data_IF_404347093103
#
_entry.id   IF_404347093103
#
_cell.length_a   1.000
_cell.length_b   1.000
_cell.length_c   1.000
_cell.angle_alpha   90.00
_cell.angle_beta   90.00
_cell.angle_gamma   90.00
#
_symmetry.space_group_name_H-M   'P 1'
#
loop_
_entity.id
_entity.type
_entity.pdbx_description
1 polymer ?
#
# COMPACT_ATOMS: atom_id res chain seq x y z
N UNK A 1 5.80 5.10 1.34
CA UNK A 1 5.02 3.90 1.40
C UNK A 1 4.51 3.60 0.71
N UNK A 2 4.06 2.38 -0.23
CA UNK A 2 3.36 2.54 -1.72
C UNK A 2 2.20 1.42 -1.61
N UNK A 3 1.11 1.47 -2.21
CA UNK A 3 0.33 0.64 -1.65
C UNK A 3 -0.36 0.28 -2.99
N UNK A 4 -0.33 -1.33 -3.88
CA UNK A 4 -0.76 -1.37 -5.01
C UNK A 4 -1.90 -1.84 -4.86
N UNK A 5 -2.71 -1.07 -5.98
CA UNK A 5 -4.34 -1.45 -6.00
C UNK A 5 -4.72 -2.59 -6.88
N UNK A 6 -5.59 -3.86 -6.61
CA UNK A 6 -5.71 -4.61 -7.59
C UNK A 6 -6.22 -3.84 -8.90
N UNK A 7 -5.92 -3.64 -10.23
CA UNK A 7 -6.06 -3.09 -11.33
C UNK A 7 -5.23 -1.23 -11.61
N UNK A 8 -3.97 -1.82 -11.48
CA UNK A 8 -3.29 -0.69 -12.13
C UNK A 8 -2.68 0.24 -11.44
N UNK A 9 -3.47 1.03 -10.08
CA UNK A 9 -2.97 1.86 -9.73
C UNK A 9 -2.48 1.87 -8.32
N UNK A 10 -1.06 2.55 -8.33
CA UNK A 10 -0.20 2.78 -7.16
C UNK A 10 -0.54 4.12 -6.18
N UNK A 11 -0.93 3.90 -5.05
CA UNK A 11 -0.97 5.27 -4.13
C UNK A 11 0.13 5.12 -3.33
N UNK A 12 0.64 6.30 -3.88
CA UNK A 12 1.97 6.97 -2.78
C UNK A 12 1.43 7.63 -1.24
N UNK A 13 1.86 7.23 -0.55
CA UNK A 13 1.55 7.68 0.76
C UNK A 13 2.64 8.60 1.48
N UNK A 14 3.61 9.04 0.70
CA UNK A 14 4.35 10.15 1.26
C UNK A 14 3.47 11.54 1.46
N UNK A 15 3.53 12.16 2.37
CA UNK A 15 3.13 13.31 2.75
C UNK A 15 1.74 13.16 2.94
N UNK A 16 1.27 11.68 3.43
CA UNK A 16 -0.26 11.39 4.20
C UNK A 16 -0.37 12.19 5.27
N UNK A 17 -1.44 13.04 5.74
CA UNK A 17 -1.60 13.82 7.41
C UNK A 17 -2.47 12.64 7.50
N UNK A 18 -3.52 11.72 6.83
CA UNK A 18 -5.03 11.39 7.59
C UNK A 18 -5.55 10.65 6.57
N UNK A 19 -5.80 9.22 6.79
CA UNK A 19 -7.09 8.17 6.56
C UNK A 19 -8.04 8.40 6.97
N UNK A 20 -8.69 8.18 6.15
CA UNK A 20 -10.69 7.96 7.13
C UNK A 20 -11.49 7.41 6.20
N UNK A 21 -12.41 6.96 6.74
CA UNK A 21 -14.02 6.34 5.87
C UNK A 21 -14.79 7.88 5.80
N UNK A 22 -15.24 7.21 4.64
CA UNK A 22 -16.51 8.26 3.87
C UNK A 22 -17.64 7.47 3.52
N UNK A 23 -18.73 7.55 3.33
CA UNK A 23 -20.13 6.76 3.13
C UNK A 23 -19.45 6.45 1.99
N UNK A 24 -18.75 7.11 0.77
CA UNK A 24 -18.36 6.37 -0.25
C UNK A 24 -17.24 5.33 -0.42
N UNK A 25 -16.41 5.40 0.72
CA UNK A 25 -14.97 4.70 0.79
C UNK A 25 -13.87 5.60 1.84
N UNK A 26 -12.82 5.57 1.32
CA UNK A 26 -11.67 5.80 1.63
C UNK A 26 -10.87 7.52 1.67
N UNK A 27 -10.74 8.48 2.06
CA UNK A 27 -10.08 9.41 1.58
C UNK A 27 -8.60 9.90 2.08
N UNK A 28 -7.58 10.33 1.26
CA UNK A 28 -6.66 10.24 2.07
C UNK A 28 -5.98 11.82 2.10
N UNK A 29 -6.03 12.29 3.03
CA UNK A 29 -5.58 14.16 3.46
C UNK A 29 -4.17 14.06 3.17
N UNK A 30 -3.67 14.72 2.59
CA UNK A 30 -1.91 15.25 1.74
C UNK A 30 -1.84 16.41 2.60
N UNK A 31 -0.14 16.55 3.05
CA UNK A 31 -0.05 17.93 3.58
C UNK A 31 -0.14 18.60 2.54
N UNK A 32 -0.50 19.11 1.55
CA UNK A 32 -0.31 20.30 0.39
C UNK A 32 -2.39 20.63 0.76
N UNK A 33 -3.09 19.68 1.59
CA UNK A 33 -4.24 20.06 1.41
C UNK A 33 -5.32 19.24 0.80
N UNK A 34 -4.47 18.37 -0.23
CA UNK A 34 -5.64 17.91 -1.43
C UNK A 34 -5.94 16.16 -0.60
N UNK A 35 -7.01 15.87 -1.32
CA UNK A 35 -7.57 14.84 -1.07
C UNK A 35 -7.86 14.09 -2.12
N UNK A 36 -7.02 12.81 -1.85
CA UNK A 36 -7.09 11.19 -2.95
C UNK A 36 -8.48 10.77 -2.36
N UNK A 37 -9.32 10.52 -3.51
CA UNK A 37 -10.78 9.50 -3.05
C UNK A 37 -10.64 8.10 -3.31
N UNK A 38 -10.50 7.05 -2.41
CA UNK A 38 -10.58 6.01 -3.33
C UNK A 38 -11.98 4.87 -2.59
N UNK A 39 -12.23 3.79 -3.68
CA UNK A 39 -13.12 3.02 -3.60
C UNK A 39 -13.04 1.81 -2.44
N UNK A 40 -11.63 1.75 -1.73
CA UNK A 40 -11.36 0.83 -1.16
C UNK A 40 -11.69 1.06 0.34
N UNK A 41 -11.82 0.12 1.31
CA UNK A 41 -11.81 0.45 2.85
C UNK A 41 -10.29 0.37 3.68
N UNK A 42 -10.35 0.81 5.19
CA UNK A 42 -9.02 1.10 5.16
C UNK A 42 -8.55 -0.37 5.74
N UNK A 43 -9.87 -1.53 5.97
CA UNK A 43 -9.04 -2.82 6.28
C UNK A 43 -8.89 -3.37 4.67
N UNK A 44 -9.52 -2.97 3.57
CA UNK A 44 -8.52 -3.56 2.07
C UNK A 44 -7.58 -3.10 2.53
N UNK A 45 -6.64 -2.06 2.57
CA UNK A 45 -5.33 -1.88 2.32
C UNK A 45 -4.46 -2.52 3.57
N UNK A 46 -4.93 -2.42 5.10
CA UNK A 46 -4.12 -3.33 6.34
C UNK A 46 -4.31 -4.79 5.62
N UNK A 47 -5.13 -5.43 4.72
CA UNK A 47 -5.05 -7.08 4.10
C UNK A 47 -3.78 -6.99 3.14
N UNK A 48 -3.85 -5.52 2.47
CA UNK A 48 -2.55 -5.39 1.43
C UNK A 48 -1.37 -5.23 1.77
N UNK A 49 -1.50 -4.37 3.23
CA UNK A 49 0.15 -4.57 3.74
C UNK A 49 0.55 -5.41 4.10
N UNK A 50 0.20 -6.14 4.42
CA UNK A 50 0.25 -7.57 5.46
C UNK A 50 0.74 -8.51 4.03
N UNK A 51 -0.07 -8.74 3.19
CA UNK A 51 0.13 -9.63 1.97
C UNK A 51 1.71 -9.22 1.40
N UNK A 52 1.81 -7.87 1.46
CA UNK A 52 2.96 -7.66 0.51
C UNK A 52 4.13 -7.50 1.90
N UNK A 53 4.42 -7.15 2.65
CA UNK A 53 5.14 -7.79 3.86
C UNK A 53 5.20 -8.89 4.02
N UNK A 54 4.53 -10.29 3.86
CA UNK A 54 4.83 -11.40 3.58
C UNK A 54 5.64 -11.73 2.41
N UNK A 55 5.37 -10.97 1.33
CA UNK A 55 5.38 -11.59 0.03
C UNK A 55 7.04 -11.05 0.06
N UNK A 56 7.23 -9.94 0.77
CA UNK A 56 8.95 -9.53 1.24
C UNK A 56 9.51 -10.46 1.73
N UNK A 57 9.30 -10.83 2.96
CA UNK A 57 9.97 -11.61 4.36
C UNK A 57 9.93 -12.85 2.96
N UNK A 58 9.37 -13.83 2.50
CA UNK A 58 9.47 -14.85 1.16
C UNK A 58 10.72 -14.03 -0.01
N UNK A 59 10.87 -13.08 -0.33
CA UNK A 59 12.28 -12.95 -1.50
C UNK A 59 13.20 -12.69 -0.77
N UNK A 60 12.96 -12.40 0.72
CA UNK A 60 14.36 -12.17 1.44
C UNK A 60 14.91 -13.81 1.67
N UNK A 61 14.33 -14.40 2.05
CA UNK A 61 14.79 -15.85 2.53
C UNK A 61 14.70 -17.06 1.00
N UNK A 62 14.23 -16.41 0.35
CA UNK A 62 14.60 -17.19 -1.35
C UNK A 62 16.00 -16.55 -2.02
N UNK A 63 16.35 -15.80 -1.41
CA UNK A 63 18.11 -15.37 -2.53
C UNK A 63 18.64 -16.00 -1.94
N UNK A 64 18.93 -17.54 -1.76
CA UNK A 64 20.57 -18.14 -2.10
C UNK A 64 21.25 -18.07 -3.09
N UNK A 65 21.52 -17.48 -3.09
CA UNK A 65 22.89 -17.20 -4.63
C UNK A 65 23.44 -18.07 -4.85
N UNK A 66 23.33 -18.87 -5.44
CA UNK A 66 24.48 -19.73 -6.59
C UNK A 66 25.16 -18.85 -7.19
N UNK A 67 26.17 -18.44 -6.49
CA UNK A 67 27.44 -18.35 -7.54
C UNK A 67 28.35 -19.30 -7.46
N UNK A 68 28.28 -20.40 -8.19
CA UNK A 68 29.39 -21.20 -8.93
C UNK A 68 29.57 -20.73 -9.98
N UNK A 69 30.67 -20.30 -10.79
CA UNK A 69 31.62 -19.80 -11.79
C UNK A 69 32.72 -20.46 -11.30
#
# INVERSE_FOLDING_TARGET
MFIPLEGENIICLCNTIAIYKTDIGTDILKGDGSIIKTGFTPTTLKKRQLDFLKKQTIVINGRSSSING
#
